data_IF_867975195655
#
_entry.id   IF_867975195655
#
_cell.length_a   1.000
_cell.length_b   1.000
_cell.length_c   1.000
_cell.angle_alpha   90.00
_cell.angle_beta   90.00
_cell.angle_gamma   90.00
#
_symmetry.space_group_name_H-M   'P 1'
#
loop_
_entity.id
_entity.type
_entity.pdbx_description
1 polymer ?
#
# COMPACT_ATOMS: atom_id res chain seq x y z
N UNK A 1 2.57 20.37 0.66
CA UNK A 1 1.88 19.19 0.55
C UNK A 1 1.47 19.02 -0.98
N UNK A 2 2.41 17.83 -1.23
CA UNK A 2 1.64 17.89 -2.72
C UNK A 2 0.43 17.09 -2.70
N UNK A 3 -0.53 16.61 -3.62
CA UNK A 3 -2.03 16.17 -4.03
C UNK A 3 -1.16 15.24 -4.82
N UNK A 4 -1.23 13.82 -3.58
CA UNK A 4 -1.10 12.34 -4.57
C UNK A 4 -2.15 11.33 -4.74
N UNK A 5 -2.85 11.62 -6.15
CA UNK A 5 -3.77 10.96 -6.53
C UNK A 5 -3.19 10.11 -7.62
N UNK A 6 -2.69 9.14 -7.39
CA UNK A 6 -2.28 7.83 -7.88
C UNK A 6 -2.91 7.62 -9.70
N UNK A 7 -4.65 8.21 -9.64
CA UNK A 7 -5.38 8.11 -10.87
C UNK A 7 -5.99 9.31 -10.97
N UNK A 8 -5.66 9.73 -12.67
CA UNK A 8 -6.21 10.59 -13.32
C UNK A 8 -7.77 10.15 -13.64
N UNK A 9 -8.33 11.28 -13.69
CA UNK A 9 -9.87 10.76 -13.78
C UNK A 9 -10.22 10.72 -15.11
N UNK A 10 -10.24 9.33 -15.60
CA UNK A 10 -10.25 8.91 -16.53
C UNK A 10 -9.50 7.19 -16.94
N UNK A 11 -9.14 6.41 -15.53
CA UNK A 11 -8.49 5.36 -15.55
C UNK A 11 -9.64 4.61 -15.30
N UNK A 12 -9.93 3.26 -16.30
CA UNK A 12 -10.87 2.46 -16.44
C UNK A 12 -10.73 1.02 -15.83
N UNK A 13 -9.27 0.91 -14.96
CA UNK A 13 -8.94 -0.35 -14.19
C UNK A 13 -7.53 0.24 -13.70
N UNK A 14 -7.36 0.03 -11.99
CA UNK A 14 -6.28 0.01 -11.95
C UNK A 14 -4.88 -1.48 -11.75
N UNK A 15 -4.03 -1.50 -12.00
CA UNK A 15 -3.12 -3.00 -12.57
C UNK A 15 -2.58 -3.12 -10.97
N UNK A 16 -1.33 -4.16 -11.03
CA UNK A 16 -1.02 -4.86 -9.88
C UNK A 16 -0.12 -3.61 -9.71
N UNK A 17 1.27 -2.76 -10.64
CA UNK A 17 1.81 -2.15 -10.78
C UNK A 17 1.67 -0.88 -10.10
N UNK A 18 0.15 -0.21 -10.39
CA UNK A 18 -0.51 0.69 -9.46
C UNK A 18 -0.32 0.20 -7.76
N UNK A 19 -0.86 -1.06 -7.28
CA UNK A 19 -0.96 -1.38 -5.86
C UNK A 19 0.27 -1.21 -5.46
N UNK A 20 1.70 -1.96 -5.93
CA UNK A 20 2.92 -2.25 -5.63
C UNK A 20 3.73 -0.91 -5.17
N UNK A 21 3.19 0.30 -6.35
CA UNK A 21 3.47 2.02 -5.67
C UNK A 21 2.90 2.31 -5.08
N UNK A 22 1.60 2.11 -4.52
CA UNK A 22 1.14 2.17 -3.49
C UNK A 22 2.07 1.57 -1.85
N UNK A 23 1.94 0.66 -1.83
CA UNK A 23 2.55 -0.18 -1.21
C UNK A 23 3.84 -0.26 -0.85
N UNK A 24 4.73 0.15 -1.74
CA UNK A 24 6.25 0.91 -1.66
C UNK A 24 6.10 2.18 -0.80
N UNK A 25 5.06 3.20 -1.10
CA UNK A 25 5.05 4.38 -0.49
C UNK A 25 4.53 4.62 0.90
N UNK A 26 3.49 3.31 1.35
CA UNK A 26 3.38 3.31 2.47
C UNK A 26 4.72 2.61 3.30
N UNK A 27 5.22 2.07 2.74
CA UNK A 27 6.31 1.12 3.53
C UNK A 27 7.54 1.90 3.59
N UNK A 28 7.42 3.45 3.14
CA UNK A 28 9.05 4.29 2.82
C UNK A 28 9.31 4.55 4.54
N UNK A 29 10.52 4.31 4.78
CA UNK A 29 11.36 4.31 6.33
C UNK A 29 10.97 6.03 6.67
N UNK A 30 10.90 6.50 5.36
CA UNK A 30 11.46 8.19 5.94
C UNK A 30 10.14 8.86 6.05
N UNK A 31 9.31 8.66 5.06
CA UNK A 31 7.99 9.05 5.00
C UNK A 31 6.47 8.04 5.00
N UNK A 32 7.09 7.36 5.23
CA UNK A 32 5.75 5.81 5.19
C UNK A 32 5.18 6.00 6.48
N UNK A 33 3.62 5.19 6.58
CA UNK A 33 3.17 4.84 7.22
C UNK A 33 3.74 4.49 8.48
N UNK A 34 4.06 4.96 9.91
CA UNK A 34 4.81 4.13 10.75
C UNK A 34 4.18 2.55 11.19
N UNK A 35 3.19 2.25 10.97
CA UNK A 35 2.71 0.66 11.39
C UNK A 35 2.79 0.39 10.02
N UNK A 36 2.61 0.26 8.66
CA UNK A 36 3.05 -0.60 7.27
C UNK A 36 4.57 -0.78 7.65
N UNK A 37 5.38 0.53 7.89
CA UNK A 37 6.89 0.32 8.34
C UNK A 37 7.48 -0.87 9.01
N UNK A 38 6.98 -1.01 10.73
CA UNK A 38 6.56 -2.12 11.68
C UNK A 38 6.18 -3.30 11.21
N UNK A 39 5.35 -3.48 10.35
CA UNK A 39 4.90 -5.04 10.13
C UNK A 39 5.58 -5.67 9.26
N UNK A 40 4.97 -6.78 9.66
CA UNK A 40 5.98 -7.87 9.28
C UNK A 40 5.30 -9.08 8.76
N UNK A 41 5.59 -10.04 8.35
CA UNK A 41 4.98 -11.21 7.77
C UNK A 41 4.06 -11.93 8.43
N UNK A 42 5.13 -12.48 10.00
CA UNK A 42 4.17 -13.12 11.02
C UNK A 42 3.15 -12.07 11.54
N UNK A 43 3.06 -11.03 11.68
CA UNK A 43 2.28 -10.10 12.48
C UNK A 43 0.74 -9.98 11.28
N UNK A 44 1.22 -9.89 9.71
CA UNK A 44 0.27 -10.05 8.56
C UNK A 44 -0.54 -11.34 8.47
N UNK A 45 0.31 -12.10 9.02
CA UNK A 45 -0.42 -13.79 8.39
C UNK A 45 -1.90 -14.30 8.92
N UNK A 46 -2.28 -13.92 10.25
CA UNK A 46 -3.42 -13.98 10.94
C UNK A 46 -4.59 -13.60 10.63
N UNK A 47 -4.48 -12.21 9.84
CA UNK A 47 -5.40 -11.30 9.32
C UNK A 47 -6.08 -11.75 7.66
N UNK A 48 -4.86 -12.72 6.95
CA UNK A 48 -4.93 -13.06 5.55
C UNK A 48 -5.46 -14.79 5.88
N UNK A 49 -5.18 -15.09 6.88
CA UNK A 49 -5.92 -16.45 7.19
C UNK A 49 -8.03 -16.25 7.31
N UNK A 50 -8.12 -14.82 7.94
CA UNK A 50 -9.65 -14.78 8.48
C UNK A 50 -10.59 -14.43 7.07
N UNK A 51 -9.64 -13.68 5.93
CA UNK A 51 -10.10 -13.07 4.78
C UNK A 51 -10.74 -14.19 3.46
N UNK A 52 -9.72 -15.92 3.95
CA UNK A 52 -10.00 -17.00 3.06
C UNK A 52 -11.26 -17.70 2.58
#
# INVERSE_FOLDING_TARGET
MPEQTSKPPGAERYTLEDLLAVMARLRDPGSGCPWDVKQSFATIAPYTIEEA
#
